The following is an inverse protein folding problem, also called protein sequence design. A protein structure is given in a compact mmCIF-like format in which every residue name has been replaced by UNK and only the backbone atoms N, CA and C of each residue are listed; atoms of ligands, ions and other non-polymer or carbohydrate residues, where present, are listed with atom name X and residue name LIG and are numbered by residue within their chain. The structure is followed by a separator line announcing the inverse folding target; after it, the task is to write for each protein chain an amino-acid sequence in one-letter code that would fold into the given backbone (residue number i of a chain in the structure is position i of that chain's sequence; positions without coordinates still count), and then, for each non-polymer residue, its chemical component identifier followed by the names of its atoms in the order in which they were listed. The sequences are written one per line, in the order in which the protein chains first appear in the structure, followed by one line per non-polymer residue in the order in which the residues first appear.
data_IF_002567210722
#
_entry.id   IF_002567210722
#
_cell.length_a   1.000
_cell.length_b   1.000
_cell.length_c   1.000
_cell.angle_alpha   90.00
_cell.angle_beta   90.00
_cell.angle_gamma   90.00
#
_symmetry.space_group_name_H-M   'P 1'
#
loop_
_entity.id
_entity.type
_entity.pdbx_description
1 polymer ?
#
# COMPACT_ATOMS: atom_id res chain seq x y z
N UNK A 1 30.15 -13.33 -47.15
CA UNK A 1 29.08 -13.81 -47.93
C UNK A 1 28.38 -12.81 -45.88
N UNK A 2 27.80 -11.80 -46.06
CA UNK A 2 27.31 -10.95 -45.25
C UNK A 2 25.96 -11.84 -44.65
N UNK A 3 25.50 -11.91 -43.67
CA UNK A 3 24.14 -12.39 -43.07
C UNK A 3 23.73 -11.99 -41.81
N UNK A 4 23.48 -10.33 -41.38
CA UNK A 4 23.14 -9.99 -40.29
C UNK A 4 22.06 -10.78 -39.52
N UNK A 5 22.67 -10.51 -38.01
CA UNK A 5 21.89 -11.11 -36.82
C UNK A 5 20.59 -10.33 -36.90
N UNK A 6 19.42 -11.21 -37.04
CA UNK A 6 18.21 -11.24 -36.86
C UNK A 6 18.17 -12.18 -35.17
N UNK A 7 18.47 -11.08 -34.23
CA UNK A 7 18.24 -11.45 -32.99
C UNK A 7 17.19 -10.02 -32.36
N UNK A 8 16.00 -11.39 -32.20
CA UNK A 8 14.97 -10.64 -31.57
C UNK A 8 14.05 -12.19 -30.73
N UNK A 9 14.98 -12.53 -29.92
CA UNK A 9 14.07 -13.12 -28.63
C UNK A 9 13.91 -11.43 -27.81
N UNK A 10 12.78 -11.36 -28.31
CA UNK A 10 12.23 -10.56 -26.52
C UNK A 10 12.25 -11.52 -25.62
N UNK A 11 13.29 -11.49 -25.00
CA UNK A 11 12.95 -11.79 -23.42
C UNK A 11 12.59 -10.71 -22.78
N UNK A 12 10.66 -10.84 -22.57
CA UNK A 12 10.52 -9.87 -21.38
C UNK A 12 10.92 -10.39 -20.38
N UNK A 13 11.95 -9.91 -19.83
CA UNK A 13 12.56 -10.04 -18.34
C UNK A 13 11.86 -9.45 -18.05
N UNK A 14 10.64 -9.53 -17.34
CA UNK A 14 9.87 -9.58 -16.12
C UNK A 14 10.87 -9.28 -14.84
N UNK A 15 12.08 -8.66 -14.78
CA UNK A 15 12.57 -8.77 -13.85
C UNK A 15 12.15 -8.86 -12.27
N UNK A 16 12.72 -10.19 -11.79
CA UNK A 16 11.90 -10.34 -10.46
C UNK A 16 12.29 -9.49 -9.22
N UNK A 17 12.91 -8.71 -9.55
CA UNK A 17 13.26 -7.78 -8.66
C UNK A 17 12.46 -6.66 -8.87
N UNK A 18 11.77 -5.83 -9.84
CA UNK A 18 10.68 -4.86 -10.06
C UNK A 18 9.69 -4.73 -8.86
N UNK A 19 10.24 -3.79 -7.82
CA UNK A 19 9.13 -3.53 -6.60
C UNK A 19 7.85 -3.10 -6.95
N UNK A 20 7.69 -2.67 -8.48
CA UNK A 20 6.30 -2.37 -9.09
C UNK A 20 6.19 -3.75 -9.77
N UNK A 21 6.36 -4.70 -9.67
CA UNK A 21 5.86 -6.01 -10.65
C UNK A 21 4.40 -6.07 -9.47
N UNK A 22 3.49 -6.54 -10.63
CA UNK A 22 1.93 -6.98 -9.63
C UNK A 22 2.38 -8.61 -9.96
N UNK A 23 2.28 -9.12 -8.65
CA UNK A 23 2.62 -10.54 -8.18
C UNK A 23 1.14 -11.13 -8.83
N UNK A 24 0.98 -12.80 -8.35
CA UNK A 24 0.24 -13.47 -8.97
C UNK A 24 -1.07 -13.38 -8.12
N UNK A 25 -0.93 -13.07 -7.12
CA UNK A 25 -2.06 -12.57 -5.97
C UNK A 25 -2.69 -11.06 -6.55
N UNK A 26 -1.87 -10.10 -7.62
CA UNK A 26 -2.20 -8.96 -7.90
C UNK A 26 -1.76 -7.97 -7.16
N UNK A 27 -0.88 -8.17 -6.10
CA UNK A 27 -0.30 -7.16 -5.43
C UNK A 27 1.17 -6.74 -5.63
N UNK A 28 1.87 -5.56 -5.66
CA UNK A 28 3.33 -5.37 -5.93
C UNK A 28 3.74 -5.86 -4.65
N UNK A 29 4.76 -6.08 -4.68
CA UNK A 29 6.28 -6.62 -3.47
C UNK A 29 5.75 -5.33 -2.36
N UNK A 30 6.30 -4.08 -3.02
CA UNK A 30 5.44 -3.07 -2.49
C UNK A 30 4.93 -2.63 -1.40
N UNK A 31 3.41 -3.82 -2.19
CA UNK A 31 2.03 -3.38 -1.43
C UNK A 31 2.32 -4.27 -0.11
N UNK A 32 2.65 -5.67 -0.42
CA UNK A 32 3.05 -6.28 0.63
C UNK A 32 4.33 -5.96 1.89
N UNK A 33 5.39 -5.35 1.26
CA UNK A 33 5.90 -4.76 2.28
C UNK A 33 5.05 -3.68 2.82
N UNK A 34 4.26 -2.89 2.59
CA UNK A 34 3.29 -1.68 3.18
C UNK A 34 2.49 -2.46 4.22
N UNK A 35 1.94 -3.44 3.90
CA UNK A 35 0.73 -4.08 4.91
C UNK A 35 1.59 -4.99 6.01
N UNK A 36 2.69 -5.58 5.33
CA UNK A 36 3.51 -6.13 6.84
C UNK A 36 4.09 -4.86 7.81
N UNK A 37 4.27 -3.93 7.18
CA UNK A 37 4.61 -2.72 7.93
C UNK A 37 3.56 -2.19 8.91
N UNK A 38 2.19 -2.10 8.40
CA UNK A 38 1.18 -1.85 9.09
C UNK A 38 0.86 -2.91 10.16
N UNK A 39 1.57 -3.93 10.01
CA UNK A 39 1.57 -4.95 11.06
C UNK A 39 2.05 -4.99 12.56
N UNK A 40 3.27 -4.19 12.17
CA UNK A 40 4.22 -4.03 13.32
C UNK A 40 3.25 -2.89 14.63
N UNK A 41 3.45 -2.60 15.64
CA UNK A 41 3.37 -1.85 16.80
C UNK A 41 4.41 -0.53 16.93
N UNK A 42 3.77 0.32 16.85
CA UNK A 42 4.43 1.34 16.91
C UNK A 42 3.83 2.75 17.67
N UNK A 43 5.33 2.64 19.09
CA UNK A 43 4.54 3.48 20.13
C UNK A 43 4.38 5.06 20.10
N UNK A 44 4.76 5.54 18.87
CA UNK A 44 4.74 6.71 18.65
C UNK A 44 4.20 7.31 17.33
N UNK A 45 3.63 7.95 17.32
CA UNK A 45 3.23 8.26 15.26
C UNK A 45 4.14 8.81 14.77
N UNK A 46 4.99 9.63 15.28
CA UNK A 46 6.40 10.39 14.73
C UNK A 46 7.29 9.07 14.37
N UNK A 47 7.72 8.28 15.51
CA UNK A 47 8.50 7.06 14.95
C UNK A 47 8.43 6.20 13.59
N UNK A 48 6.55 6.11 13.35
CA UNK A 48 6.21 5.40 12.33
C UNK A 48 6.68 6.50 11.07
N UNK A 49 6.09 8.07 11.33
CA UNK A 49 6.29 8.89 9.46
C UNK A 49 7.95 8.77 9.22
N UNK A 50 9.02 8.51 10.24
CA UNK A 50 9.98 8.37 9.97
C UNK A 50 10.79 7.31 9.26
N UNK A 51 9.86 6.23 9.84
CA UNK A 51 10.57 4.73 9.51
C UNK A 51 9.64 4.27 7.85
N UNK A 52 8.58 5.47 7.90
CA UNK A 52 7.79 5.36 6.52
C UNK A 52 9.10 6.19 5.45
N UNK A 53 9.59 7.48 5.91
CA UNK A 53 10.11 8.19 5.06
C UNK A 53 11.52 6.92 4.88
N UNK A 54 12.13 6.40 5.45
CA UNK A 54 13.71 5.72 5.50
C UNK A 54 13.43 4.29 4.87
N UNK A 55 12.03 3.37 5.06
CA UNK A 55 12.01 2.49 4.47
C UNK A 55 11.36 2.40 2.79
N UNK A 56 10.74 3.20 2.96
CA UNK A 56 9.52 3.74 1.23
C UNK A 56 10.22 5.02 0.33
N UNK A 57 11.37 5.70 0.72
CA UNK A 57 11.30 6.89 0.37
C UNK A 57 10.26 7.54 -0.24
N UNK A 58 9.33 7.42 0.81
CA UNK A 58 7.95 8.56 0.82
C UNK A 58 7.42 8.87 1.88
N UNK A 59 6.76 10.77 1.62
CA UNK A 59 6.29 11.08 2.94
C UNK A 59 4.90 10.34 3.03
N UNK A 60 4.77 10.11 4.73
CA UNK A 60 3.59 9.60 4.92
C UNK A 60 2.41 10.15 4.57
N UNK A 61 2.22 10.98 4.39
CA UNK A 61 0.88 11.58 3.57
C UNK A 61 0.48 10.46 2.12
N UNK A 62 1.64 10.52 1.50
CA UNK A 62 1.83 9.84 -0.06
C UNK A 62 1.10 8.24 0.69
N UNK A 63 1.49 7.71 1.46
CA UNK A 63 1.89 6.58 1.95
C UNK A 63 0.46 5.98 2.13
N UNK A 64 -0.58 7.28 3.14
CA UNK A 64 -1.74 6.76 3.43
C UNK A 64 -2.57 6.69 2.34
N UNK A 65 -2.25 7.32 1.44
CA UNK A 65 -2.81 7.68 -0.09
C UNK A 65 -2.83 6.09 -0.53
N UNK A 66 -1.29 5.63 -0.90
CA UNK A 66 -1.04 3.96 -1.32
C UNK A 66 -2.18 3.58 -0.29
N UNK A 67 -1.96 3.06 1.02
CA UNK A 67 -2.26 1.84 2.19
C UNK A 67 -3.78 2.30 1.77
N UNK A 68 -4.81 3.40 1.78
CA UNK A 68 -5.84 3.49 1.57
C UNK A 68 -6.32 3.09 0.14
N UNK A 69 -5.78 3.05 -1.02
CA UNK A 69 -6.47 2.10 -2.64
C UNK A 69 -5.89 0.92 -2.16
N UNK A 70 -4.59 0.49 -1.89
CA UNK A 70 -4.57 -1.14 -0.93
C UNK A 70 -5.70 -1.56 -0.53
N UNK A 71 -6.23 -0.66 0.55
CA UNK A 71 -6.70 -1.52 1.57
C UNK A 71 -8.13 -1.55 0.96
N UNK A 72 -8.78 -0.94 -0.22
CA UNK A 72 -10.08 -0.99 -0.73
C UNK A 72 -9.77 -2.52 -1.93
N UNK A 73 -8.76 -3.06 -2.32
CA UNK A 73 -8.70 -3.50 -3.42
C UNK A 73 -9.06 -5.13 -2.99
N UNK A 74 -9.84 -5.89 -3.09
CA UNK A 74 -9.98 -7.56 -2.83
C UNK A 74 -8.51 -8.32 -3.14
N UNK A 75 -7.51 -8.41 -3.66
CA UNK A 75 -6.21 -8.98 -3.65
C UNK A 75 -5.86 -8.42 -2.04
N UNK A 76 -5.96 -7.35 -1.39
CA UNK A 76 -5.31 -7.00 -0.07
C UNK A 76 -6.36 -7.79 1.01
N UNK A 77 -7.40 -8.19 0.90
CA UNK A 77 -8.46 -8.70 1.64
C UNK A 77 -7.82 -10.77 1.91
N UNK A 78 -7.47 -10.73 0.36
CA UNK A 78 -7.28 -12.18 0.18
C UNK A 78 -5.61 -12.50 1.35
N UNK A 79 -5.01 -11.16 0.61
CA UNK A 79 -3.13 -10.89 1.79
C UNK A 79 -2.98 -11.41 3.24
N UNK A 80 -4.21 -10.79 3.56
CA UNK A 80 -4.06 -10.03 5.20
C UNK A 80 -5.58 -9.62 5.40
N UNK A 81 -6.52 -10.81 5.91
CA UNK A 81 -8.02 -10.28 5.76
C UNK A 81 -8.30 -9.66 7.32
N UNK A 82 -6.94 -9.64 8.07
CA UNK A 82 -7.46 -9.53 9.98
C UNK A 82 -7.67 -7.99 9.63
N UNK A 83 -6.31 -7.58 9.09
CA UNK A 83 -5.43 -6.20 9.05
C UNK A 83 -6.26 -5.12 8.32
N UNK A 84 -6.51 -5.85 7.12
CA UNK A 84 -7.66 -4.94 6.17
C UNK A 84 -9.13 -4.88 6.39
N UNK A 85 -9.69 -6.13 6.96
CA UNK A 85 -11.02 -5.26 8.11
C UNK A 85 -10.83 -4.38 9.21
N UNK A 86 -9.87 -4.54 9.97
CA UNK A 86 -9.21 -3.58 11.31
C UNK A 86 -9.13 -1.68 10.21
N UNK A 87 -8.16 -2.02 9.22
CA UNK A 87 -8.09 -0.23 9.05
C UNK A 87 -9.62 -0.08 7.89
N UNK A 88 -10.18 -0.68 6.85
CA UNK A 88 -11.57 -0.45 6.53
C UNK A 88 -12.21 0.30 8.01
N UNK A 89 -12.45 -0.95 9.55
CA UNK A 89 -13.56 -0.23 10.77
C UNK A 89 -12.98 1.07 10.67
N UNK A 90 -11.61 1.73 11.01
CA UNK A 90 -10.98 2.81 11.78
C UNK A 90 -11.32 3.72 10.22
N UNK A 91 -11.10 3.72 9.39
CA UNK A 91 -11.71 4.43 8.05
C UNK A 91 -13.13 5.02 8.68
N UNK A 92 -13.91 4.03 8.49
CA UNK A 92 -15.30 3.90 8.42
C UNK A 92 -15.50 4.76 9.77
N UNK A 93 -15.16 4.71 11.06
CA UNK A 93 -15.00 5.46 12.36
C UNK A 93 -14.93 6.75 12.05
N UNK A 94 -13.44 7.46 11.27
CA UNK A 94 -12.86 8.95 11.35
C UNK A 94 -13.95 9.02 10.49
N UNK A 95 -14.44 8.74 9.05
CA UNK A 95 -15.40 9.59 8.36
C UNK A 95 -16.57 9.80 9.21
N UNK A 96 -17.10 8.65 9.95
CA UNK A 96 -18.83 8.98 10.66
C UNK A 96 -17.94 10.10 11.98
N UNK A 97 -16.97 10.13 12.29
CA UNK A 97 -16.55 11.56 13.18
C UNK A 97 -16.50 12.55 12.74
N UNK A 98 -16.21 12.91 11.17
CA UNK A 98 -16.00 13.97 10.38
C UNK A 98 -17.20 14.69 9.77
N UNK A 99 -18.00 13.39 9.70
CA UNK A 99 -19.60 13.57 9.14
C UNK A 99 -20.27 14.17 10.15
N UNK A 100 -20.64 13.43 11.37
CA UNK A 100 -20.86 14.06 12.52
C UNK A 100 -20.14 15.82 12.79
N UNK A 101 -19.06 16.24 12.91
CA UNK A 101 -18.24 17.35 12.71
C UNK A 101 -19.09 18.18 12.09
N UNK A 102 -19.59 18.25 10.77
CA UNK A 102 -19.71 18.74 9.42
C UNK A 102 -21.27 18.81 9.41
N UNK A 103 -22.28 18.18 10.43
CA UNK A 103 -23.69 18.39 10.41
C UNK A 103 -23.65 18.97 12.05
N UNK A 104 -22.71 19.80 12.45
CA UNK A 104 -23.23 20.90 13.55
C UNK A 104 -23.25 20.18 14.90
N UNK A 105 -22.95 18.80 15.26
CA UNK A 105 -22.86 17.99 16.96
C UNK A 105 -21.62 18.11 17.70
N UNK A 106 -21.43 19.92 17.10
CA UNK A 106 -20.73 20.08 18.60
C UNK A 106 -21.81 20.45 20.07
N UNK A 107 -21.16 18.92 20.65
CA UNK A 107 -21.98 18.87 22.11
C UNK A 107 -20.49 19.79 22.91
N UNK A 108 -20.80 20.51 23.75
CA UNK A 108 -20.13 21.46 25.05
C UNK A 108 -19.89 20.53 25.24
#
# INVERSE_FOLDING_TARGET
MDGAAARNRNSEQTDPQDANAIGEDGLTRRDHDILSFERQWWKYAGAKEEAIKELFDMSATRYYQVLNALVDRPEALAADPMLVKRLRRLRASRQKARAARRLGFDIT
#
